data_IF_772867648274
#
_entry.id   IF_772867648274
#
_cell.length_a   1.000
_cell.length_b   1.000
_cell.length_c   1.000
_cell.angle_alpha   90.00
_cell.angle_beta   90.00
_cell.angle_gamma   90.00
#
_symmetry.space_group_name_H-M   'P 1'
#
loop_
_entity.id
_entity.type
_entity.pdbx_description
1 polymer ?
#
# COMPACT_ATOMS: atom_id res chain seq x y z
N UNK A 1 35.33 4.30 -2.37
CA UNK A 1 34.03 2.95 -2.21
C UNK A 1 34.15 1.98 -2.76
N UNK A 2 33.75 1.13 -1.27
CA UNK A 2 34.22 -0.57 -0.68
C UNK A 2 32.74 -0.96 -1.62
N UNK A 3 32.97 -1.81 -1.96
CA UNK A 3 31.78 -3.09 -2.75
C UNK A 3 31.57 -3.51 -1.56
N UNK A 4 31.88 -3.93 -0.09
CA UNK A 4 31.87 -4.45 0.95
C UNK A 4 30.47 -3.37 1.67
N UNK A 5 31.23 -2.36 1.86
CA UNK A 5 30.14 -1.37 2.49
C UNK A 5 29.19 -0.91 1.84
N UNK A 6 28.98 -1.03 0.52
CA UNK A 6 28.15 -0.93 -0.49
C UNK A 6 26.82 -2.07 -0.01
N UNK A 7 27.15 -2.97 -0.42
CA UNK A 7 26.61 -4.22 -0.46
C UNK A 7 26.04 -4.62 1.16
N UNK A 8 26.53 -4.34 2.02
CA UNK A 8 25.90 -3.76 3.50
C UNK A 8 24.83 -2.72 3.49
N UNK A 9 25.10 -1.36 2.99
CA UNK A 9 24.06 -0.03 2.72
C UNK A 9 23.23 -0.72 2.13
N UNK A 10 22.88 -1.75 1.05
CA UNK A 10 22.01 -1.99 0.09
C UNK A 10 20.99 -2.74 0.94
N UNK A 11 22.21 -3.53 1.65
CA UNK A 11 20.93 -4.90 2.35
C UNK A 11 20.26 -4.25 3.52
N UNK A 12 20.86 -2.93 4.12
CA UNK A 12 20.20 -2.90 5.33
C UNK A 12 18.98 -2.07 4.55
N UNK A 13 19.00 -1.05 3.97
CA UNK A 13 17.87 -0.37 3.03
C UNK A 13 16.74 -1.14 2.77
N UNK A 14 17.97 -2.38 1.93
CA UNK A 14 16.32 -3.20 1.25
C UNK A 14 15.58 -4.29 2.43
N UNK A 15 16.17 -4.71 3.72
CA UNK A 15 14.93 -5.19 4.95
C UNK A 15 14.68 -4.45 5.57
N UNK A 16 14.88 -2.51 5.62
CA UNK A 16 14.20 -1.98 6.18
C UNK A 16 12.97 -1.49 5.44
N UNK A 17 13.02 -1.56 3.86
CA UNK A 17 12.17 -1.26 2.47
C UNK A 17 11.09 -2.17 2.60
N UNK A 18 11.91 -3.55 2.44
CA UNK A 18 10.89 -4.32 2.14
C UNK A 18 10.28 -5.02 2.85
N UNK A 19 9.47 -4.90 3.88
CA UNK A 19 8.55 -5.43 4.58
C UNK A 19 7.68 -6.82 3.64
N UNK A 20 7.77 -7.54 3.55
CA UNK A 20 6.78 -8.70 2.93
C UNK A 20 5.82 -9.65 4.38
N UNK A 21 4.88 -9.01 4.31
CA UNK A 21 3.77 -9.57 5.60
C UNK A 21 2.59 -10.64 4.38
N UNK A 22 2.61 -11.45 5.76
CA UNK A 22 0.95 -11.93 5.30
C UNK A 22 -0.01 -11.62 5.47
N UNK A 23 -1.07 -11.82 5.24
CA UNK A 23 -2.32 -10.94 5.83
C UNK A 23 -2.18 -10.72 7.06
N UNK A 24 -2.32 -11.85 7.99
CA UNK A 24 -2.71 -11.98 9.27
C UNK A 24 -1.49 -10.29 10.20
N UNK A 25 -0.23 -10.73 9.62
CA UNK A 25 0.66 -9.59 10.13
C UNK A 25 0.07 -8.06 9.75
N UNK A 26 -0.61 -8.46 8.85
CA UNK A 26 -0.94 -7.21 8.16
C UNK A 26 -1.89 -6.42 8.95
N UNK A 27 -2.93 -7.34 9.57
CA UNK A 27 -3.80 -7.25 10.13
C UNK A 27 -3.74 -6.05 11.50
N UNK A 28 -2.61 -6.94 12.07
CA UNK A 28 -1.87 -6.46 12.91
C UNK A 28 -1.62 -5.10 13.25
N UNK A 29 -0.64 -5.03 12.12
CA UNK A 29 -0.35 -3.57 12.04
C UNK A 29 -1.51 -2.57 11.36
N UNK A 30 -2.22 -2.70 10.86
CA UNK A 30 -3.79 -1.97 10.89
C UNK A 30 -4.43 -1.65 11.97
N UNK A 31 -4.34 -2.59 12.92
CA UNK A 31 -5.20 -2.94 14.51
C UNK A 31 -4.16 -1.79 14.94
N UNK A 32 -3.16 -1.81 15.44
CA UNK A 32 -2.17 -0.67 15.92
C UNK A 32 -2.16 0.54 15.47
N UNK A 33 -2.36 0.85 14.37
CA UNK A 33 -2.15 2.19 13.96
C UNK A 33 -3.28 2.69 12.20
N UNK A 34 -4.52 2.25 12.74
CA UNK A 34 -6.22 2.06 11.71
C UNK A 34 -5.88 3.81 11.20
N UNK A 35 -5.91 5.07 11.56
CA UNK A 35 -6.07 5.88 10.99
C UNK A 35 -4.77 6.15 9.98
N UNK A 36 -3.61 5.62 10.18
CA UNK A 36 -2.84 5.72 9.03
C UNK A 36 -2.26 4.73 8.30
N UNK A 37 -3.73 3.77 8.12
CA UNK A 37 -3.54 2.62 7.37
C UNK A 37 -5.04 2.12 6.57
N UNK A 38 -6.03 3.03 6.97
CA UNK A 38 -7.36 3.36 6.28
C UNK A 38 -7.46 4.62 5.93
N UNK A 39 -6.41 5.86 5.88
CA UNK A 39 -6.72 7.02 5.33
C UNK A 39 -6.85 6.82 3.73
N UNK A 40 -7.58 7.88 3.06
CA UNK A 40 -7.61 7.93 1.66
C UNK A 40 -6.51 8.77 1.12
N UNK A 41 -6.11 9.32 -0.43
CA UNK A 41 -5.30 9.42 -0.97
C UNK A 41 -5.12 11.15 -0.75
N UNK A 42 -6.16 12.10 -0.20
CA UNK A 42 -5.85 13.55 0.19
C UNK A 42 -5.86 13.42 1.63
N UNK A 43 -6.17 12.69 2.78
CA UNK A 43 -6.02 12.52 4.11
C UNK A 43 -4.27 12.40 3.98
N UNK A 44 -3.60 11.20 3.06
CA UNK A 44 -2.30 11.13 2.76
C UNK A 44 -1.84 12.36 2.49
N UNK A 45 -2.11 13.05 1.79
CA UNK A 45 -1.19 13.72 0.85
C UNK A 45 -1.50 15.09 2.26
N UNK A 46 -2.46 15.29 2.78
CA UNK A 46 -2.24 16.58 3.89
C UNK A 46 -1.46 16.32 4.93
N UNK A 47 -1.56 14.67 5.34
CA UNK A 47 -0.22 13.92 6.18
C UNK A 47 1.27 14.50 6.09
N UNK A 48 1.13 14.03 4.68
CA UNK A 48 2.22 14.46 3.95
C UNK A 48 2.77 16.17 3.86
N UNK A 49 2.02 16.90 4.08
CA UNK A 49 2.49 18.28 4.11
C UNK A 49 2.78 18.21 5.41
N UNK A 50 1.71 18.08 6.48
CA UNK A 50 2.17 18.07 7.61
C UNK A 50 3.10 17.67 8.38
N UNK A 51 3.77 16.44 7.58
CA UNK A 51 5.17 15.53 8.30
C UNK A 51 6.52 16.33 8.06
N UNK A 52 6.15 16.82 6.72
CA UNK A 52 7.49 18.52 6.14
C UNK A 52 7.44 19.06 7.30
N UNK A 53 6.21 19.90 7.04
CA UNK A 53 6.02 20.67 8.01
C UNK A 53 6.26 22.54 7.35
N UNK A 54 6.31 23.00 7.78
CA UNK A 54 6.16 24.78 7.15
C UNK A 54 7.23 25.57 7.98
N UNK A 55 7.84 26.90 6.95
CA UNK A 55 9.01 27.77 7.60
C UNK A 55 8.21 29.16 6.48
N UNK A 56 7.80 30.13 8.22
CA UNK A 56 7.38 31.15 7.69
C UNK A 56 5.96 31.12 6.64
N UNK A 57 4.87 30.10 6.78
CA UNK A 57 3.88 29.68 5.52
C UNK A 57 4.15 29.12 4.58
N UNK A 58 5.65 28.87 4.40
CA UNK A 58 6.37 27.74 2.97
C UNK A 58 5.90 26.80 3.38
N UNK A 59 5.94 25.68 2.79
CA UNK A 59 5.86 24.27 3.31
C UNK A 59 7.18 23.77 2.82
N UNK A 60 7.80 23.15 3.69
CA UNK A 60 9.37 22.45 3.48
C UNK A 60 9.37 21.81 2.24
N UNK A 61 8.44 20.66 2.13
CA UNK A 61 8.48 19.68 0.77
C UNK A 61 8.79 20.95 -0.75
N UNK A 62 8.33 21.72 -0.83
CA UNK A 62 8.73 23.09 -1.49
C UNK A 62 10.01 23.90 -1.49
N UNK A 63 10.42 24.28 -0.76
CA UNK A 63 11.58 24.51 -0.36
C UNK A 63 13.14 23.96 -1.22
N UNK A 64 13.04 24.86 -1.71
CA UNK A 64 14.50 25.21 -3.13
C UNK A 64 14.00 24.52 -4.62
N UNK A 65 12.56 23.71 -4.71
CA UNK A 65 11.65 23.79 -6.04
C UNK A 65 11.15 24.75 -6.68
N UNK A 66 10.19 25.47 -5.48
CA UNK A 66 9.63 26.53 -6.31
C UNK A 66 9.98 27.31 -5.13
N UNK A 67 9.65 28.64 -5.61
CA UNK A 67 9.89 29.89 -5.57
C UNK A 67 8.52 30.98 -5.38
N UNK A 68 8.29 31.04 -3.90
CA UNK A 68 6.67 31.96 -3.95
C UNK A 68 5.32 30.81 -3.97
N UNK A 69 4.53 31.32 -4.06
CA UNK A 69 3.30 30.67 -4.50
C UNK A 69 2.92 30.17 -3.32
N UNK A 70 3.17 30.68 -1.57
CA UNK A 70 2.68 30.45 -0.32
C UNK A 70 1.11 30.40 -0.52
N UNK A 71 0.26 31.40 -1.07
CA UNK A 71 -0.92 31.60 -1.31
C UNK A 71 -1.71 30.13 -2.00
N UNK A 72 -1.28 29.86 -3.07
CA UNK A 72 -1.49 28.52 -3.54
C UNK A 72 -1.06 27.29 -3.47
N UNK A 73 -0.21 27.17 -2.18
CA UNK A 73 0.11 26.04 -1.46
C UNK A 73 -0.82 26.14 -0.35
N UNK A 74 -1.34 26.78 0.08
CA UNK A 74 -2.09 27.14 1.24
C UNK A 74 -3.51 26.59 0.93
N UNK A 75 -3.30 27.56 -0.42
CA UNK A 75 -5.19 26.72 -1.03
C UNK A 75 -5.30 25.47 -1.12
N UNK A 76 -4.07 24.66 -1.75
CA UNK A 76 -3.86 23.06 -2.02
C UNK A 76 -3.86 22.54 -0.90
N UNK A 77 -3.42 22.92 0.15
CA UNK A 77 -3.43 21.99 1.74
C UNK A 77 -5.14 22.07 2.18
N UNK A 78 -5.51 23.13 2.35
CA UNK A 78 -6.89 23.69 2.62
C UNK A 78 -8.09 22.64 1.81
N UNK A 79 -7.88 22.80 0.40
CA UNK A 79 -8.16 21.53 -0.50
C UNK A 79 -8.40 20.35 0.11
N UNK A 80 -7.09 19.71 0.02
CA UNK A 80 -6.72 18.03 0.76
C UNK A 80 -7.07 17.53 1.82
N UNK A 81 -7.44 19.15 2.54
CA UNK A 81 -7.60 18.94 4.44
C UNK A 81 -9.48 18.83 4.35
N UNK A 82 -9.71 19.25 3.39
CA UNK A 82 -11.71 19.30 3.21
C UNK A 82 -11.48 18.55 2.64
N UNK A 83 -11.42 17.37 1.78
CA UNK A 83 -11.24 16.49 0.87
C UNK A 83 -11.23 15.63 2.29
N UNK A 84 -10.26 15.53 3.01
CA UNK A 84 -10.08 14.24 3.83
C UNK A 84 -11.28 14.61 4.41
N UNK A 85 -11.56 15.08 5.33
CA UNK A 85 -12.76 15.88 6.02
C UNK A 85 -14.33 15.10 5.56
N UNK A 86 -13.97 15.62 4.28
CA UNK A 86 -15.49 14.76 3.81
C UNK A 86 -15.46 13.30 3.15
N UNK A 87 -14.14 12.34 3.66
CA UNK A 87 -14.19 11.22 2.68
C UNK A 87 -14.30 10.83 1.51
N UNK A 88 -14.31 12.17 0.79
CA UNK A 88 -14.47 12.11 -0.73
C UNK A 88 -13.47 13.06 -1.33
N UNK A 89 -12.98 12.95 -2.72
CA UNK A 89 -12.24 13.65 -3.34
C UNK A 89 -12.51 13.36 -4.75
N UNK A 90 -13.92 13.92 -5.04
CA UNK A 90 -14.07 13.52 -6.53
C UNK A 90 -14.37 14.74 -7.62
N UNK A 91 -13.43 15.66 -6.71
CA UNK A 91 -13.58 17.29 -7.69
C UNK A 91 -11.73 17.28 -8.11
N UNK A 92 -12.17 17.80 -9.41
CA UNK A 92 -10.84 18.21 -10.25
C UNK A 92 -10.26 19.86 -9.38
N UNK A 93 -8.81 19.67 -9.16
CA UNK A 93 -8.09 20.90 -8.99
C UNK A 93 -7.53 21.31 -10.24
N UNK A 94 -7.98 22.20 -10.34
CA UNK A 94 -7.56 22.77 -11.65
C UNK A 94 -6.75 24.14 -11.17
N UNK A 95 -5.57 24.18 -11.42
CA UNK A 95 -4.22 24.97 -11.76
C UNK A 95 -4.11 25.70 -13.26
N UNK A 96 -4.06 27.28 -12.89
CA UNK A 96 -4.31 28.20 -14.00
C UNK A 96 -3.54 29.61 -13.50
N UNK A 97 -3.29 30.08 -15.02
CA UNK A 97 -2.17 31.19 -14.64
C UNK A 97 -1.20 31.39 -15.96
N UNK A 98 -0.38 32.07 -16.06
CA UNK A 98 0.29 32.65 -17.07
C UNK A 98 1.50 31.72 -17.15
N UNK A 99 1.68 31.62 -18.38
CA UNK A 99 2.91 30.62 -18.61
C UNK A 99 4.62 30.98 -17.85
N UNK A 100 5.32 30.12 -17.51
CA UNK A 100 6.22 30.09 -16.39
C UNK A 100 5.58 30.55 -15.09
N UNK A 101 4.42 30.61 -14.41
CA UNK A 101 4.17 30.41 -13.15
C UNK A 101 4.52 29.51 -12.57
N UNK A 102 5.29 28.72 -12.69
CA UNK A 102 5.74 27.59 -12.09
C UNK A 102 4.57 26.28 -11.26
N UNK A 103 3.69 26.14 -12.24
CA UNK A 103 2.69 25.51 -11.94
C UNK A 103 3.06 24.14 -12.41
N UNK A 104 3.73 23.35 -13.20
CA UNK A 104 4.24 22.25 -13.57
C UNK A 104 5.54 21.84 -12.30
N UNK A 105 6.16 22.52 -12.01
CA UNK A 105 7.06 22.72 -10.96
C UNK A 105 6.51 22.60 -9.31
N UNK A 106 5.48 23.14 -9.30
CA UNK A 106 4.78 23.00 -8.30
C UNK A 106 4.13 21.39 -7.89
N UNK A 107 3.61 21.03 -8.87
CA UNK A 107 3.48 19.97 -9.22
C UNK A 107 4.48 18.75 -9.07
N UNK A 108 5.57 18.96 -9.63
CA UNK A 108 6.58 18.06 -9.71
C UNK A 108 7.45 17.83 -8.21
N UNK A 109 7.58 19.33 -7.43
CA UNK A 109 7.82 18.64 -5.99
C UNK A 109 6.58 18.18 -5.15
N UNK A 110 5.71 18.84 -5.58
CA UNK A 110 4.46 17.78 -4.82
C UNK A 110 4.53 16.29 -4.82
N UNK A 111 4.77 15.84 -6.26
CA UNK A 111 4.59 14.02 -6.62
C UNK A 111 6.43 13.96 -5.75
N UNK A 112 7.22 14.58 -5.97
CA UNK A 112 8.71 13.99 -5.26
C UNK A 112 8.29 14.04 -3.34
N UNK A 113 7.63 15.33 -2.80
CA UNK A 113 7.33 15.18 -1.75
C UNK A 113 6.30 13.70 -1.09
N UNK A 114 5.17 13.15 -1.80
CA UNK A 114 4.59 12.33 -1.74
C UNK A 114 5.64 10.73 -1.77
N UNK A 115 6.78 10.97 -2.77
CA UNK A 115 7.82 9.89 -3.06
C UNK A 115 8.39 9.45 -1.70
N UNK A 116 8.78 11.23 -1.33
CA UNK A 116 9.77 10.72 -0.14
C UNK A 116 8.89 10.22 1.25
N UNK A 117 7.89 11.32 1.43
CA UNK A 117 6.82 10.88 2.52
C UNK A 117 6.65 9.22 2.32
N UNK A 118 6.36 8.30 1.13
CA UNK A 118 6.13 6.97 1.24
C UNK A 118 7.17 6.31 2.09
N UNK A 119 8.21 6.21 1.86
CA UNK A 119 9.22 5.69 2.51
C UNK A 119 9.80 6.15 4.14
N UNK A 120 8.98 6.74 4.37
CA UNK A 120 8.51 7.15 5.86
C UNK A 120 7.91 6.17 6.69
N UNK A 121 8.06 5.74 8.09
CA UNK A 121 7.40 4.90 8.65
C UNK A 121 5.66 5.69 8.63
N UNK A 122 5.33 6.55 8.68
CA UNK A 122 4.19 7.41 8.56
C UNK A 122 3.87 7.41 7.43
N UNK A 123 4.45 7.87 6.28
CA UNK A 123 4.53 7.22 4.86
C UNK A 123 3.83 6.08 4.53
N UNK A 124 3.82 4.96 5.21
CA UNK A 124 4.03 3.92 4.32
C UNK A 124 2.49 3.31 4.41
N UNK A 125 2.70 2.71 2.66
CA UNK A 125 1.04 2.32 1.91
C UNK A 125 1.47 0.98 1.69
N UNK A 126 0.53 0.20 1.56
CA UNK A 126 0.35 -1.28 1.53
C UNK A 126 -0.39 -1.77 -0.01
N UNK A 127 0.01 -2.66 -0.30
CA UNK A 127 -0.99 -3.34 -1.56
C UNK A 127 -0.60 -4.82 -1.24
N UNK A 128 -1.16 -5.72 -2.45
CA UNK A 128 -1.04 -7.13 -1.96
C UNK A 128 -0.92 -7.90 -3.76
N UNK A 129 -0.49 -8.94 -4.03
CA UNK A 129 -0.21 -9.85 -5.07
C UNK A 129 -0.48 -11.01 -4.64
N UNK A 130 -1.38 -11.96 -5.17
CA UNK A 130 -1.56 -13.28 -5.14
C UNK A 130 -0.40 -14.37 -5.53
N UNK A 131 -0.12 -15.04 -4.42
CA UNK A 131 0.52 -16.16 -4.48
C UNK A 131 0.70 -17.66 -4.74
N UNK A 132 0.88 -18.02 -5.74
CA UNK A 132 0.25 -19.50 -5.89
C UNK A 132 1.82 -20.42 -6.06
N UNK A 133 1.26 -21.53 -4.92
CA UNK A 133 2.54 -22.40 -4.49
C UNK A 133 2.29 -23.17 -5.87
N UNK A 134 3.84 -24.19 -5.49
CA UNK A 134 3.85 -25.25 -6.90
C UNK A 134 3.30 -26.41 -6.25
N UNK A 135 2.64 -27.65 -7.12
CA UNK A 135 1.61 -28.62 -6.78
C UNK A 135 2.39 -29.34 -5.67
N UNK A 136 3.88 -29.38 -5.44
CA UNK A 136 4.71 -30.23 -4.68
C UNK A 136 4.58 -29.96 -3.52
N UNK A 137 4.19 -28.32 -2.99
CA UNK A 137 4.32 -27.58 -2.08
C UNK A 137 2.61 -27.68 -1.30
N UNK A 138 1.71 -27.76 -1.94
CA UNK A 138 0.39 -28.09 -1.62
C UNK A 138 0.08 -30.05 -1.21
N UNK A 139 0.90 -30.29 -2.18
CA UNK A 139 0.01 -32.14 -1.87
C UNK A 139 1.36 -32.68 -1.59
N UNK A 140 2.60 -32.48 -0.88
CA UNK A 140 3.32 -33.21 -0.36
C UNK A 140 3.99 -34.12 -1.82
N UNK A 141 5.50 -34.55 -1.34
CA UNK A 141 5.82 -35.23 -2.29
C UNK A 141 5.13 -36.77 -2.74
N UNK A 142 3.97 -37.04 -3.40
CA UNK A 142 3.53 -38.06 -3.88
C UNK A 142 4.88 -39.25 -4.25
N UNK A 143 5.56 -39.46 -3.38
CA UNK A 143 6.68 -40.39 -3.83
C UNK A 143 6.70 -41.63 -2.90
N UNK A 144 6.73 -42.69 -3.03
CA UNK A 144 6.76 -43.94 -2.49
C UNK A 144 8.57 -43.90 -2.05
N UNK A 145 8.46 -44.19 -0.43
CA UNK A 145 9.65 -43.60 0.16
C UNK A 145 9.19 -43.81 1.78
N UNK A 146 9.75 -44.81 2.20
CA UNK A 146 8.88 -45.16 3.81
C UNK A 146 9.20 -44.02 4.90
N UNK A 147 7.90 -44.34 5.93
CA UNK A 147 7.87 -43.93 6.96
C UNK A 147 9.19 -42.36 7.64
N UNK A 148 9.02 -41.65 7.09
CA UNK A 148 9.41 -40.25 7.64
C UNK A 148 8.01 -39.45 7.48
N UNK A 149 7.23 -39.57 8.83
CA UNK A 149 6.50 -38.64 8.97
C UNK A 149 7.35 -37.35 9.17
N UNK A 150 7.07 -36.51 8.03
CA UNK A 150 7.54 -35.16 7.41
C UNK A 150 6.10 -34.66 7.79
N UNK A 151 6.06 -34.60 9.07
CA UNK A 151 5.12 -32.56 9.27
C UNK A 151 4.57 -32.17 8.44
N UNK A 152 3.54 -32.38 8.02
CA UNK A 152 2.75 -31.14 6.73
C UNK A 152 2.21 -30.14 8.06
N UNK A 153 3.76 -29.54 7.99
CA UNK A 153 3.65 -27.95 8.92
C UNK A 153 2.38 -27.19 8.19
N UNK A 154 1.64 -27.10 8.69
CA UNK A 154 0.01 -26.63 7.98
C UNK A 154 0.99 -25.47 7.83
N UNK A 155 0.68 -24.84 6.13
CA UNK A 155 1.26 -23.62 5.77
C UNK A 155 0.59 -22.46 6.00
N UNK A 156 0.75 -21.60 7.18
CA UNK A 156 0.03 -20.72 7.40
C UNK A 156 -0.06 -19.72 6.59
N UNK A 157 1.00 -19.20 5.26
CA UNK A 157 0.70 -18.32 4.41
C UNK A 157 1.62 -18.48 3.69
N UNK A 158 1.79 -17.93 2.14
CA UNK A 158 2.29 -18.84 0.87
C UNK A 158 3.04 -17.52 0.96
N UNK A 159 2.67 -16.02 1.66
CA UNK A 159 3.78 -15.16 1.38
C UNK A 159 5.67 -15.13 1.58
N UNK A 160 5.61 -15.79 2.05
CA UNK A 160 6.85 -16.04 2.61
C UNK A 160 7.61 -17.69 1.72
N UNK A 161 7.24 -17.95 0.93
CA UNK A 161 7.61 -18.97 -0.10
C UNK A 161 9.03 -18.56 -1.05
N UNK A 162 9.90 -19.17 -0.70
CA UNK A 162 11.09 -19.24 -1.56
C UNK A 162 10.67 -18.95 -2.93
N UNK A 163 11.85 -18.60 -4.16
CA UNK A 163 11.15 -18.85 -5.60
C UNK A 163 10.69 -19.63 -6.18
N UNK A 164 11.95 -20.64 -5.73
CA UNK A 164 11.64 -22.15 -6.17
C UNK A 164 10.12 -22.65 -5.76
N UNK A 165 9.77 -22.55 -4.94
CA UNK A 165 8.57 -22.70 -4.38
C UNK A 165 6.93 -21.94 -4.57
N UNK A 166 7.16 -21.31 -5.77
CA UNK A 166 6.43 -20.45 -6.23
C UNK A 166 5.98 -20.28 -7.53
N UNK A 167 4.74 -20.84 -7.97
CA UNK A 167 4.54 -20.90 -9.34
C UNK A 167 4.63 -19.88 -10.08
N UNK A 168 3.51 -18.72 -9.52
CA UNK A 168 3.07 -17.72 -9.42
C UNK A 168 2.78 -16.87 -8.80
N UNK A 169 2.70 -15.09 -9.25
CA UNK A 169 2.90 -14.24 -8.87
C UNK A 169 2.05 -13.33 -9.65
N UNK A 170 0.96 -12.81 -9.00
CA UNK A 170 -0.09 -12.05 -9.64
C UNK A 170 -0.16 -10.89 -8.98
N UNK A 171 0.29 -9.85 -9.33
CA UNK A 171 0.10 -8.29 -8.90
C UNK A 171 -1.23 -8.09 -8.86
N UNK A 172 -1.68 -7.13 -7.61
CA UNK A 172 -2.96 -6.13 -7.82
C UNK A 172 -2.78 -5.24 -8.97
N UNK A 173 -4.05 -4.98 -10.17
CA UNK A 173 -3.39 -4.60 -11.41
C UNK A 173 -3.64 -2.80 -10.83
N UNK A 174 -4.64 -2.81 -9.91
CA UNK A 174 -5.07 -1.02 -9.50
C UNK A 174 -4.25 -0.98 -8.21
N UNK A 175 -3.35 -1.63 -7.24
CA UNK A 175 -3.07 -1.71 -6.35
C UNK A 175 -3.65 -1.29 -5.04
N UNK A 176 -4.54 -2.40 -5.42
CA UNK A 176 -5.73 -2.57 -4.69
C UNK A 176 -5.31 -2.51 -3.03
N UNK A 177 -6.27 -1.66 -1.99
CA UNK A 177 -5.72 -1.56 -0.79
C UNK A 177 -5.78 -2.99 0.10
N UNK A 178 -5.11 -3.68 0.83
CA UNK A 178 -5.09 -5.25 1.35
C UNK A 178 -6.89 -5.18 2.22
N UNK A 179 -7.02 -4.42 2.91
CA UNK A 179 -8.48 -4.44 3.69
C UNK A 179 -9.29 -4.69 2.67
N UNK A 180 -9.47 -4.42 1.27
CA UNK A 180 -10.50 -4.44 0.80
C UNK A 180 -10.79 -6.19 0.37
N UNK A 181 -9.63 -7.11 1.02
CA UNK A 181 -9.84 -8.77 0.97
C UNK A 181 -11.08 -8.75 2.39
N UNK A 182 -10.99 -8.15 2.90
CA UNK A 182 -12.06 -8.41 3.94
C UNK A 182 -13.56 -8.39 3.69
N UNK A 183 -14.29 -9.20 3.24
CA UNK A 183 -15.79 -9.03 2.82
C UNK A 183 -16.29 -8.14 3.46
N UNK A 184 -16.85 -7.67 2.30
CA UNK A 184 -17.88 -6.69 2.80
C UNK A 184 -18.87 -6.10 4.02
N UNK A 185 -19.44 -6.90 4.33
CA UNK A 185 -20.17 -7.31 6.04
C UNK A 185 -19.41 -6.76 6.97
N UNK A 186 -18.36 -8.13 7.44
CA UNK A 186 -17.13 -8.30 8.13
C UNK A 186 -16.51 -6.85 8.20
N UNK A 187 -15.55 -6.19 6.94
CA UNK A 187 -15.12 -5.18 6.79
C UNK A 187 -16.04 -3.96 7.34
N UNK A 188 -17.12 -3.75 7.24
CA UNK A 188 -17.99 -2.56 7.80
C UNK A 188 -18.56 -2.88 9.37
N UNK A 189 -18.19 -4.21 9.66
CA UNK A 189 -18.19 -4.01 11.16
C UNK A 189 -16.70 -3.84 11.94
N UNK A 190 -15.62 -4.06 11.67
CA UNK A 190 -14.33 -3.66 11.67
C UNK A 190 -14.30 -2.17 11.62
N UNK A 191 -14.95 -1.14 10.31
CA UNK A 191 -14.98 0.18 10.32
C UNK A 191 -15.35 0.84 11.40
N UNK A 192 -16.95 0.24 12.29
CA UNK A 192 -17.36 0.71 12.69
C UNK A 192 -16.98 1.15 14.18
N UNK A 193 -16.10 0.32 14.56
CA UNK A 193 -14.90 0.75 15.34
C UNK A 193 -14.31 1.91 15.27
N UNK A 194 -13.88 2.32 14.79
CA UNK A 194 -12.94 3.96 14.77
C UNK A 194 -13.77 4.66 14.42
N UNK A 195 -13.58 6.28 14.75
CA UNK A 195 -14.34 7.09 15.22
C UNK A 195 -13.88 8.61 14.44
N UNK A 196 -12.99 7.89 13.22
CA UNK A 196 -12.58 8.62 12.40
C UNK A 196 -13.06 8.65 10.49
N UNK A 197 -13.45 9.43 9.91
CA UNK A 197 -14.05 9.61 8.59
C UNK A 197 -13.11 8.68 7.42
N UNK A 198 -13.79 8.03 7.09
CA UNK A 198 -13.27 6.58 6.51
C UNK A 198 -13.43 6.64 4.72
N UNK A 199 -12.60 6.94 4.01
CA UNK A 199 -12.57 7.15 2.68
C UNK A 199 -13.28 6.68 2.05
N UNK A 200 -14.13 6.69 1.20
CA UNK A 200 -15.04 6.02 0.45
C UNK A 200 -14.78 4.97 -0.71
N UNK A 201 -13.33 4.89 -1.16
CA UNK A 201 -12.86 3.81 -1.66
C UNK A 201 -13.18 2.31 -0.44
N UNK A 202 -12.95 2.93 0.66
CA UNK A 202 -13.34 1.32 1.43
C UNK A 202 -14.42 0.38 1.70
N UNK A 203 -15.04 1.61 1.10
CA UNK A 203 -16.63 0.83 1.15
C UNK A 203 -17.19 0.14 -0.13
N UNK A 204 -16.42 0.50 -1.20
CA UNK A 204 -16.20 -0.07 -2.17
C UNK A 204 -15.59 -1.39 -2.13
N UNK A 205 -15.33 -2.29 -3.41
CA UNK A 205 -15.28 -3.66 -3.34
C UNK A 205 -13.26 -3.58 -3.69
N UNK A 206 -13.19 -5.16 -4.04
CA UNK A 206 -11.82 -5.67 -4.98
C UNK A 206 -11.82 -5.34 -6.27
N UNK A 207 -11.09 -4.73 -6.87
CA UNK A 207 -10.82 -4.62 -8.97
C UNK A 207 -11.45 -5.77 -9.43
N UNK A 208 -11.82 -5.67 -10.46
CA UNK A 208 -12.37 -6.42 -10.86
C UNK A 208 -11.66 -8.00 -11.53
N UNK A 209 -10.06 -7.87 -11.57
CA UNK A 209 -9.34 -9.20 -11.79
C UNK A 209 -9.29 -9.94 -9.91
N UNK A 210 -8.91 -8.94 -9.38
CA UNK A 210 -8.75 -9.40 -7.54
C UNK A 210 -9.95 -10.34 -6.70
N UNK A 211 -11.46 -9.57 -7.34
CA UNK A 211 -12.42 -9.97 -7.23
C UNK A 211 -12.76 -11.39 -7.91
N UNK A 212 -12.56 -11.52 -9.14
CA UNK A 212 -12.75 -12.98 -10.00
C UNK A 212 -11.27 -14.03 -9.07
N UNK A 213 -10.61 -13.66 -8.83
CA UNK A 213 -9.30 -14.49 -8.40
C UNK A 213 -10.17 -14.97 -6.79
N UNK A 214 -10.44 -13.64 -6.45
CA UNK A 214 -10.90 -14.27 -5.23
C UNK A 214 -11.82 -15.18 -4.42
N UNK A 215 -12.77 -15.20 -5.75
CA UNK A 215 -14.09 -15.54 -5.88
C UNK A 215 -13.63 -16.72 -6.38
N UNK A 216 -12.88 -17.16 -7.13
CA UNK A 216 -12.39 -18.65 -7.92
C UNK A 216 -12.15 -19.46 -6.76
N UNK A 217 -10.87 -18.71 -5.64
CA UNK A 217 -10.07 -19.24 -4.55
C UNK A 217 -11.47 -19.90 -4.05
N UNK A 218 -12.16 -18.55 -3.13
CA UNK A 218 -12.94 -18.68 -2.66
C UNK A 218 -13.90 -20.68 -2.92
N UNK A 219 -14.31 -20.16 -3.99
CA UNK A 219 -15.43 -21.47 -4.66
C UNK A 219 -14.45 -22.64 -4.01
N UNK A 220 -13.43 -22.84 -4.64
CA UNK A 220 -12.38 -23.94 -4.77
C UNK A 220 -12.33 -24.14 -3.29
N UNK A 221 -11.87 -23.68 -2.43
CA UNK A 221 -11.84 -24.06 -0.79
C UNK A 221 -13.18 -24.03 -0.05
N UNK A 222 -13.95 -23.90 -0.94
CA UNK A 222 -15.54 -24.55 -0.40
C UNK A 222 -16.21 -23.56 0.20
N UNK A 223 -15.76 -22.41 0.43
CA UNK A 223 -16.18 -21.08 1.32
C UNK A 223 -15.65 -20.87 2.28
N UNK A 224 -14.04 -21.68 2.70
CA UNK A 224 -12.68 -21.43 3.37
C UNK A 224 -12.24 -19.97 3.19
N UNK A 225 -12.09 -19.09 3.69
CA UNK A 225 -11.77 -17.39 3.52
C UNK A 225 -10.04 -17.86 4.51
N UNK A 226 -9.60 -18.36 5.39
CA UNK A 226 -8.50 -18.92 5.47
C UNK A 226 -7.72 -19.16 4.48
N UNK A 227 -7.91 -20.04 4.06
CA UNK A 227 -7.56 -20.78 2.93
C UNK A 227 -7.35 -19.92 1.69
N UNK A 228 -7.77 -19.22 1.61
CA UNK A 228 -7.99 -18.00 0.51
C UNK A 228 -6.63 -17.02 0.76
N UNK A 229 -6.77 -16.31 2.07
CA UNK A 229 -5.93 -15.57 2.83
C UNK A 229 -4.11 -16.38 3.16
N UNK A 230 -4.19 -17.42 2.68
CA UNK A 230 -2.78 -18.02 2.56
C UNK A 230 -2.31 -17.14 1.20
N UNK A 231 -3.29 -17.23 -0.07
CA UNK A 231 -2.25 -16.53 -1.36
C UNK A 231 -2.26 -15.06 -1.20
N UNK A 232 -2.09 -14.17 0.35
CA UNK A 232 -2.18 -13.27 0.11
C UNK A 232 -0.89 -12.71 0.84
N UNK A 233 -0.18 -11.97 -0.42
CA UNK A 233 1.51 -11.02 0.13
C UNK A 233 1.02 -9.81 0.15
N UNK A 234 1.33 -9.63 1.26
CA UNK A 234 1.21 -7.63 1.47
C UNK A 234 2.30 -6.91 1.38
N UNK A 235 2.71 -5.95 0.13
CA UNK A 235 3.97 -5.71 0.20
C UNK A 235 3.44 -4.53 0.45
N UNK A 236 4.66 -2.93 1.22
CA UNK A 236 4.79 -2.05 1.30
C UNK A 236 5.07 -1.33 -0.25
N UNK A 237 4.13 -0.21 -0.87
CA UNK A 237 3.27 0.36 -1.84
C UNK A 237 4.18 1.49 -1.55
N UNK A 238 5.41 2.15 -3.16
CA UNK A 238 6.07 3.13 -2.77
C UNK A 238 5.85 4.13 -3.90
N UNK A 239 5.41 5.06 -3.48
CA UNK A 239 5.09 6.49 -5.20
C UNK A 239 6.00 6.61 -5.53
N UNK A 240 6.52 6.76 -6.79
CA UNK A 240 7.34 7.38 -7.61
C UNK A 240 6.90 8.53 -8.61
N UNK A 241 7.53 9.18 -8.90
CA UNK A 241 7.48 10.32 -9.85
C UNK A 241 8.18 9.62 -11.66
N UNK A 242 9.27 9.20 -10.89
CA UNK A 242 9.99 8.68 -12.35
C UNK A 242 9.51 7.43 -13.36
N UNK A 243 8.76 6.30 -12.22
CA UNK A 243 8.21 5.26 -12.56
C UNK A 243 6.78 5.17 -12.62
N UNK A 244 6.22 6.46 -12.47
CA UNK A 244 5.19 6.56 -12.72
C UNK A 244 4.08 5.93 -11.34
N UNK A 245 4.19 5.38 -10.82
CA UNK A 245 3.55 4.10 -9.95
C UNK A 245 2.93 5.11 -8.70
N UNK A 246 1.80 5.02 -8.71
CA UNK A 246 0.89 5.59 -7.53
C UNK A 246 0.27 7.05 -7.85
N UNK A 247 0.87 7.93 -8.86
CA UNK A 247 1.18 9.37 -8.81
C UNK A 247 0.87 9.62 -10.85
#
# INVERSE_FOLDING_TARGET
MDLQNLTQNVKQEFEENQQILSFDQYLKILEAKPKAHLRGSAQYAADMLEHFGKNEGHYRVFEGKVIGLEAVQKQIAQILAAFAKLGINNRLILLHGPNGSAKSTLISAFMEGLGDYSHTQEGALYTFTWVFPVDRVTRGSLGIRGDQEKKSSKIQSYAFLNDEEVACVIPSELHDHPALLIPAAEREKMLTKYEFHLPERLKGGLSHRDHLIFQALLNSYHGDYAEVMKHIRVERFYLSKIYRSGL
#
